data_IF_344158627324
#
_entry.id   IF_344158627324
#
_cell.length_a   1.000
_cell.length_b   1.000
_cell.length_c   1.000
_cell.angle_alpha   90.00
_cell.angle_beta   90.00
_cell.angle_gamma   90.00
#
_symmetry.space_group_name_H-M   'P 1'
#
loop_
_entity.id
_entity.type
_entity.pdbx_description
1 polymer ?
#
# COMPACT_ATOMS: atom_id res chain seq x y z
N UNK A 1 -3.52 -26.43 19.65
CA UNK A 1 -1.64 -26.37 19.44
C UNK A 1 -1.64 -24.82 19.43
N UNK A 2 -0.79 -24.43 20.11
CA UNK A 2 -0.53 -23.16 20.36
C UNK A 2 0.68 -22.60 19.18
N UNK A 3 0.57 -21.98 18.71
CA UNK A 3 1.86 -21.17 18.11
C UNK A 3 2.94 -21.91 17.25
N UNK A 4 2.73 -22.77 16.42
CA UNK A 4 3.85 -23.42 15.53
C UNK A 4 3.87 -22.84 14.01
N UNK A 5 5.21 -22.84 13.64
CA UNK A 5 5.10 -22.34 12.25
C UNK A 5 6.40 -21.55 11.59
N UNK A 6 7.12 -22.13 11.14
CA UNK A 6 8.10 -20.77 10.44
C UNK A 6 7.86 -20.43 9.03
N UNK A 7 9.13 -19.30 8.94
CA UNK A 7 8.80 -18.24 7.52
C UNK A 7 8.81 -18.88 6.11
N UNK A 8 9.21 -20.26 6.02
CA UNK A 8 8.93 -20.97 5.00
C UNK A 8 7.65 -21.89 4.80
N UNK A 9 7.19 -22.04 6.30
CA UNK A 9 5.59 -23.38 6.67
C UNK A 9 7.09 -24.61 7.14
N UNK A 10 6.03 -25.11 7.87
CA UNK A 10 6.90 -26.66 8.57
C UNK A 10 5.90 -28.06 8.43
N UNK A 11 6.05 -28.85 8.07
CA UNK A 11 4.93 -30.30 8.00
C UNK A 11 4.44 -30.58 9.68
N UNK A 12 3.29 -30.52 9.73
CA UNK A 12 3.31 -30.44 11.47
C UNK A 12 2.39 -31.62 12.07
N UNK A 13 1.81 -32.57 10.93
CA UNK A 13 1.04 -33.68 11.03
C UNK A 13 0.94 -34.70 9.49
N UNK A 14 0.08 -35.47 9.52
CA UNK A 14 -0.17 -36.36 8.42
C UNK A 14 -1.69 -36.78 8.64
N UNK A 15 -2.61 -37.10 7.70
CA UNK A 15 -4.26 -37.45 7.70
C UNK A 15 -3.92 -37.94 6.66
N UNK A 16 -3.45 -39.32 6.46
CA UNK A 16 -3.88 -40.46 5.60
C UNK A 16 -2.66 -40.31 5.01
N UNK A 17 -2.81 -40.01 3.42
CA UNK A 17 -1.59 -39.64 2.47
C UNK A 17 -1.53 -37.93 2.32
N UNK A 18 -2.02 -36.96 3.52
CA UNK A 18 -1.94 -35.66 3.17
C UNK A 18 -0.99 -35.34 4.74
N UNK A 19 0.23 -34.32 3.74
CA UNK A 19 0.73 -33.97 5.37
C UNK A 19 0.10 -33.24 5.31
N UNK A 20 -0.15 -31.97 6.20
CA UNK A 20 -0.44 -31.08 6.82
C UNK A 20 0.61 -29.75 7.43
N UNK A 21 0.16 -28.59 7.02
CA UNK A 21 1.13 -27.62 6.88
C UNK A 21 0.84 -26.57 8.56
N UNK A 22 1.89 -26.41 8.80
CA UNK A 22 1.84 -25.23 9.87
C UNK A 22 1.07 -23.97 9.69
N UNK A 23 0.84 -23.34 8.45
CA UNK A 23 0.13 -22.43 7.88
C UNK A 23 -1.41 -22.94 7.81
N UNK A 24 -1.98 -21.87 8.53
CA UNK A 24 -3.60 -22.19 8.76
C UNK A 24 -4.87 -20.95 7.58
N UNK A 25 -5.25 -21.57 6.93
CA UNK A 25 -6.65 -21.07 6.38
C UNK A 25 -6.07 -20.74 4.63
N UNK A 26 -4.85 -21.29 4.46
CA UNK A 26 -4.33 -21.81 2.92
C UNK A 26 -5.10 -22.13 1.84
N UNK A 27 -6.06 -22.97 2.38
CA UNK A 27 -6.76 -23.65 1.29
C UNK A 27 -7.37 -22.55 0.47
N UNK A 28 -7.17 -21.41 0.32
CA UNK A 28 -8.27 -20.33 -1.07
C UNK A 28 -7.14 -19.71 -1.41
N UNK A 29 -5.78 -20.35 -1.11
CA UNK A 29 -4.88 -19.09 -2.05
C UNK A 29 -4.40 -19.17 -3.73
N UNK A 30 -5.02 -20.71 -3.86
CA UNK A 30 -5.15 -20.98 -5.20
C UNK A 30 -6.62 -20.21 -6.18
N UNK A 31 -7.20 -20.15 -5.53
CA UNK A 31 -8.84 -19.08 -5.75
C UNK A 31 -8.31 -18.18 -6.68
N UNK A 32 -7.69 -17.02 -6.61
CA UNK A 32 -7.07 -15.90 -7.85
C UNK A 32 -6.47 -16.57 -9.01
N UNK A 33 -5.98 -17.92 -8.85
CA UNK A 33 -5.70 -18.70 -9.86
C UNK A 33 -6.33 -19.06 -10.68
N UNK A 34 -7.18 -19.97 -10.14
CA UNK A 34 -8.77 -20.77 -10.90
C UNK A 34 -9.79 -19.72 -11.61
N UNK A 35 -9.73 -18.16 -10.66
CA UNK A 35 -10.66 -17.08 -11.50
C UNK A 35 -10.28 -16.56 -12.23
N UNK A 36 -8.90 -16.87 -12.31
CA UNK A 36 -7.88 -16.35 -13.20
C UNK A 36 -8.24 -17.13 -14.72
N UNK A 37 -7.82 -18.10 -14.39
CA UNK A 37 -8.03 -19.05 -15.54
C UNK A 37 -8.90 -19.61 -16.26
N UNK A 38 -10.45 -18.87 -15.22
CA UNK A 38 -11.58 -19.00 -16.33
C UNK A 38 -12.10 -17.98 -16.32
N UNK A 39 -11.72 -16.84 -16.62
CA UNK A 39 -11.65 -15.71 -17.36
C UNK A 39 -11.53 -16.02 -18.78
N UNK A 40 -10.09 -16.80 -19.23
CA UNK A 40 -9.60 -16.64 -20.32
C UNK A 40 -9.93 -17.95 -20.79
N UNK A 41 -10.76 -19.15 -20.11
CA UNK A 41 -11.10 -20.45 -20.19
C UNK A 41 -12.01 -20.52 -19.61
N UNK A 42 -13.66 -19.90 -19.90
CA UNK A 42 -14.80 -20.62 -18.96
C UNK A 42 -15.30 -21.76 -19.60
N UNK A 43 -15.61 -22.53 -18.26
CA UNK A 43 -15.93 -23.68 -18.23
C UNK A 43 -17.18 -23.85 -16.75
N UNK A 44 -18.08 -24.59 -17.16
CA UNK A 44 -19.38 -24.76 -16.19
C UNK A 44 -18.54 -25.10 -14.61
N UNK A 45 -18.10 -26.36 -15.04
CA UNK A 45 -17.53 -27.53 -13.62
C UNK A 45 -16.10 -26.24 -12.91
N UNK A 46 -15.50 -25.33 -13.89
CA UNK A 46 -14.28 -24.93 -13.14
C UNK A 46 -15.36 -23.33 -12.18
N UNK A 47 -16.69 -22.68 -12.97
CA UNK A 47 -17.11 -22.05 -12.17
C UNK A 47 -17.94 -22.33 -10.99
N UNK A 48 -18.38 -23.76 -11.10
CA UNK A 48 -19.10 -24.48 -9.78
C UNK A 48 -18.21 -24.73 -8.61
N UNK A 49 -16.75 -25.27 -9.45
CA UNK A 49 -15.34 -25.10 -8.23
C UNK A 49 -15.31 -23.73 -7.60
N UNK A 50 -15.10 -22.40 -8.01
CA UNK A 50 -15.05 -21.60 -7.91
C UNK A 50 -16.30 -20.72 -6.98
N UNK A 51 -17.23 -21.05 -7.38
CA UNK A 51 -18.54 -20.89 -6.25
C UNK A 51 -18.82 -21.42 -4.89
N UNK A 52 -18.16 -22.98 -5.03
CA UNK A 52 -17.75 -23.33 -3.86
C UNK A 52 -16.45 -23.17 -2.90
N UNK A 53 -15.22 -22.69 -3.56
CA UNK A 53 -14.80 -22.18 -3.22
C UNK A 53 -14.41 -20.99 -1.89
N UNK A 54 -15.48 -19.61 -2.91
CA UNK A 54 -15.97 -18.84 -2.30
C UNK A 54 -16.68 -19.31 -1.05
N UNK A 55 -18.14 -20.03 -1.12
CA UNK A 55 -19.01 -19.80 -0.41
C UNK A 55 -18.12 -20.60 0.94
N UNK A 56 -17.00 -21.27 0.86
CA UNK A 56 -16.45 -21.86 1.54
C UNK A 56 -15.28 -20.89 2.85
N UNK A 57 -14.91 -20.21 1.40
CA UNK A 57 -13.81 -19.05 2.19
C UNK A 57 -15.23 -17.83 3.05
N UNK A 58 -16.30 -17.66 3.04
CA UNK A 58 -17.01 -16.48 3.13
C UNK A 58 -17.09 -17.13 4.21
N UNK A 59 -17.77 -18.60 4.95
CA UNK A 59 -17.72 -19.21 6.08
C UNK A 59 -16.54 -19.01 7.16
N UNK A 60 -15.55 -18.58 6.72
CA UNK A 60 -13.88 -19.04 7.77
C UNK A 60 -13.71 -17.86 8.57
N UNK A 61 -14.17 -18.06 10.55
CA UNK A 61 -13.48 -17.17 11.04
C UNK A 61 -11.94 -16.71 11.08
N UNK A 62 -11.67 -16.21 9.95
CA UNK A 62 -10.38 -15.44 10.05
C UNK A 62 -9.45 -14.89 11.28
N UNK A 63 -10.08 -14.46 12.48
CA UNK A 63 -9.38 -14.32 13.55
C UNK A 63 -8.87 -15.76 14.29
N UNK A 64 -10.11 -15.96 14.65
CA UNK A 64 -10.63 -17.01 15.67
C UNK A 64 -9.45 -18.46 15.44
N UNK A 65 -9.21 -18.80 13.75
CA UNK A 65 -8.33 -19.56 13.13
C UNK A 65 -6.89 -18.90 13.22
N UNK A 66 -6.65 -18.04 13.27
CA UNK A 66 -5.27 -17.38 13.06
C UNK A 66 -4.97 -17.21 11.65
N UNK A 67 -5.50 -17.35 10.88
CA UNK A 67 -5.53 -17.13 9.18
C UNK A 67 -4.50 -16.56 8.88
N UNK A 68 -3.33 -17.41 7.82
CA UNK A 68 -2.66 -16.64 7.41
C UNK A 68 -3.18 -15.01 6.37
N UNK A 69 -2.27 -14.05 6.58
CA UNK A 69 -2.87 -12.78 6.11
C UNK A 69 -2.18 -13.00 4.09
N UNK A 70 -1.38 -13.41 3.97
CA UNK A 70 -1.17 -13.56 2.96
C UNK A 70 -2.71 -14.47 1.66
N UNK A 71 -2.58 -15.78 2.73
CA UNK A 71 -3.49 -16.75 1.69
C UNK A 71 -5.00 -15.82 1.78
N UNK A 72 -5.35 -14.92 3.27
CA UNK A 72 -6.44 -14.14 3.36
C UNK A 72 -6.58 -13.14 1.89
N UNK A 73 -5.90 -12.40 1.63
CA UNK A 73 -5.76 -11.37 0.94
C UNK A 73 -5.22 -11.32 -0.75
N UNK A 74 -4.62 -12.94 -0.93
CA UNK A 74 -4.94 -13.54 -2.10
C UNK A 74 -6.47 -14.20 -2.40
N UNK A 75 -6.80 -14.33 -1.91
CA UNK A 75 -8.62 -14.98 -1.98
C UNK A 75 -9.16 -13.72 -2.03
N UNK A 76 -8.91 -12.47 -1.07
CA UNK A 76 -9.68 -11.19 -1.69
C UNK A 76 -9.64 -10.87 -2.87
N UNK A 77 -8.25 -10.68 -3.58
CA UNK A 77 -8.11 -10.75 -4.94
C UNK A 77 -8.58 -11.31 -6.09
N UNK A 78 -8.94 -13.04 -5.75
CA UNK A 78 -9.60 -13.95 -6.04
C UNK A 78 -11.39 -12.82 -6.56
N UNK A 79 -11.81 -12.73 -5.14
CA UNK A 79 -13.35 -12.05 -5.29
C UNK A 79 -13.10 -11.20 -6.06
N UNK A 80 -12.37 -9.75 -5.57
CA UNK A 80 -12.23 -8.72 -6.75
C UNK A 80 -12.21 -9.42 -8.26
N UNK A 81 -11.43 -10.08 -8.58
CA UNK A 81 -11.58 -10.43 -9.48
C UNK A 81 -12.58 -11.51 -10.62
N UNK A 82 -13.58 -12.27 -9.61
CA UNK A 82 -14.50 -13.12 -10.02
C UNK A 82 -16.19 -11.81 -10.43
N UNK A 83 -15.52 -10.37 -9.41
CA UNK A 83 -16.20 -9.65 -9.18
C UNK A 83 -16.30 -8.72 -10.91
N UNK A 84 -15.23 -8.67 -11.58
CA UNK A 84 -15.26 -8.03 -12.91
C UNK A 84 -15.42 -9.04 -14.03
N UNK A 85 -15.93 -10.01 -13.33
CA UNK A 85 -16.45 -11.07 -14.32
C UNK A 85 -17.71 -11.25 -14.28
N UNK A 86 -18.46 -11.06 -13.12
CA UNK A 86 -19.71 -11.46 -13.27
C UNK A 86 -20.88 -10.53 -12.53
N UNK A 87 -20.08 -9.00 -12.40
CA UNK A 87 -20.51 -7.97 -11.65
C UNK A 87 -21.40 -8.32 -10.50
N UNK A 88 -21.40 -9.43 -9.64
CA UNK A 88 -22.24 -9.68 -8.32
C UNK A 88 -21.84 -8.72 -7.62
N UNK A 89 -22.29 -7.82 -7.48
CA UNK A 89 -22.02 -6.77 -6.37
C UNK A 89 -21.79 -7.41 -4.97
N UNK A 90 -22.08 -8.12 -4.25
CA UNK A 90 -21.80 -9.14 -2.61
C UNK A 90 -20.39 -9.23 -3.21
N UNK A 91 -19.91 -9.92 -4.12
CA UNK A 91 -18.33 -9.97 -4.14
C UNK A 91 -17.19 -8.95 -3.51
N UNK A 92 -17.79 -7.59 -4.08
CA UNK A 92 -16.99 -6.48 -3.44
C UNK A 92 -17.46 -5.60 -2.32
N UNK A 93 -18.49 -5.92 -1.53
CA UNK A 93 -19.11 -6.18 -0.44
C UNK A 93 -18.48 -7.05 0.34
N UNK A 94 -18.53 -8.20 0.31
CA UNK A 94 -17.54 -9.09 1.17
C UNK A 94 -15.96 -9.52 1.43
N UNK A 95 -14.97 -8.45 -0.35
CA UNK A 95 -13.89 -8.04 -0.26
C UNK A 95 -13.59 -6.83 0.83
N UNK A 96 -14.50 -5.76 0.74
CA UNK A 96 -14.54 -4.31 1.35
C UNK A 96 -14.53 -5.06 3.02
N UNK A 97 -15.38 -5.79 3.54
CA UNK A 97 -15.54 -6.31 4.71
C UNK A 97 -14.53 -6.83 5.43
N UNK A 98 -13.97 -7.80 4.38
CA UNK A 98 -12.76 -8.91 4.66
C UNK A 98 -11.47 -7.86 4.85
N UNK A 99 -11.57 -6.96 4.19
CA UNK A 99 -10.00 -5.77 3.76
C UNK A 99 -10.49 -5.48 5.33
N UNK A 100 -11.30 -4.64 5.54
CA UNK A 100 -11.70 -4.15 6.66
C UNK A 100 -10.75 -5.06 8.20
N UNK A 101 -11.61 -6.31 8.44
CA UNK A 101 -10.99 -7.13 9.23
C UNK A 101 -9.90 -7.16 9.34
N UNK A 102 -8.93 -7.35 8.06
CA UNK A 102 -7.07 -7.60 8.17
C UNK A 102 -6.76 -6.03 8.57
N UNK A 103 -7.23 -4.80 7.78
CA UNK A 103 -6.96 -3.53 8.13
C UNK A 103 -6.76 -3.27 10.25
N UNK A 104 -7.88 -4.07 10.53
CA UNK A 104 -7.82 -3.58 11.82
C UNK A 104 -7.23 -4.30 12.80
N UNK A 105 -7.16 -5.74 12.57
CA UNK A 105 -6.23 -6.84 13.14
C UNK A 105 -5.06 -7.56 13.06
N UNK A 106 -4.56 -6.92 11.72
CA UNK A 106 -3.43 -7.46 11.25
C UNK A 106 -2.12 -6.45 10.58
N UNK A 107 -2.72 -5.10 10.79
CA UNK A 107 -1.72 -4.57 10.30
C UNK A 107 -0.85 -4.10 11.06
N UNK A 108 0.48 -3.75 10.89
CA UNK A 108 1.36 -3.06 11.79
C UNK A 108 1.18 -1.41 11.55
N UNK A 109 2.29 -0.94 12.36
CA UNK A 109 2.49 0.67 12.69
C UNK A 109 3.35 1.28 11.58
N UNK A 110 3.95 0.32 10.71
CA UNK A 110 4.36 0.94 9.17
C UNK A 110 3.75 0.25 7.95
N UNK A 111 2.17 -0.10 8.29
CA UNK A 111 1.62 -0.56 6.94
C UNK A 111 1.79 -1.70 6.63
N UNK A 112 2.77 -2.42 7.33
CA UNK A 112 2.85 -4.09 6.61
C UNK A 112 1.65 -5.01 7.39
N UNK A 113 1.95 -6.58 7.66
CA UNK A 113 0.84 -7.28 8.20
C UNK A 113 1.56 -8.20 8.92
N UNK A 114 0.79 -8.47 10.11
CA UNK A 114 1.39 -9.66 10.83
C UNK A 114 0.98 -10.97 9.98
N UNK A 115 2.19 -11.94 9.92
CA UNK A 115 1.96 -13.29 9.28
C UNK A 115 0.76 -13.71 9.64
N UNK A 116 -0.06 -13.99 10.49
CA UNK A 116 -1.27 -14.26 10.85
C UNK A 116 -2.28 -13.64 11.70
N UNK A 117 -3.32 -13.24 11.63
CA UNK A 117 -3.88 -13.26 12.29
C UNK A 117 -3.89 -13.38 13.81
N UNK A 118 -3.68 -12.04 14.91
CA UNK A 118 -3.02 -12.52 16.07
C UNK A 118 -2.04 -12.89 16.75
N UNK A 119 -1.38 -13.20 15.69
CA UNK A 119 0.04 -13.69 15.68
C UNK A 119 1.72 -12.95 15.38
N UNK A 120 1.71 -11.53 16.26
CA UNK A 120 2.57 -10.20 15.55
C UNK A 120 4.10 -10.80 16.05
N UNK A 121 4.31 -12.23 15.46
CA UNK A 121 5.65 -12.74 15.26
C UNK A 121 6.70 -11.75 13.95
N UNK A 122 6.17 -11.46 12.81
CA UNK A 122 7.20 -11.06 11.40
C UNK A 122 5.92 -10.99 10.18
N UNK A 123 6.64 -10.19 10.07
CA UNK A 123 5.82 -9.68 8.73
C UNK A 123 6.45 -10.29 7.19
N UNK A 124 5.42 -10.17 6.43
CA UNK A 124 5.86 -10.76 5.12
C UNK A 124 5.36 -10.26 3.38
N UNK A 125 6.52 -9.46 2.74
CA UNK A 125 6.24 -8.89 1.02
C UNK A 125 5.14 -9.42 0.72
N UNK A 126 5.08 -10.90 0.78
CA UNK A 126 4.00 -11.31 -0.22
C UNK A 126 2.29 -10.85 0.32
N UNK A 127 2.24 -10.85 1.53
CA UNK A 127 0.80 -10.25 1.63
C UNK A 127 1.29 -8.57 1.74
N UNK A 128 1.89 -7.75 1.91
CA UNK A 128 1.91 -6.34 1.75
C UNK A 128 1.75 -6.09 -0.09
N UNK A 129 2.20 -7.03 -0.48
CA UNK A 129 1.94 -7.29 -2.26
C UNK A 129 0.19 -7.20 -2.23
N UNK A 130 0.18 -8.35 -1.60
CA UNK A 130 -1.52 -8.37 -2.02
C UNK A 130 -2.76 -7.50 -1.65
N UNK A 131 -2.15 -7.15 -0.08
CA UNK A 131 -2.87 -5.95 0.37
C UNK A 131 -2.54 -4.65 -0.22
N UNK A 132 -1.68 -4.38 -1.05
CA UNK A 132 -1.28 -3.05 -1.50
C UNK A 132 -2.56 -3.27 -2.82
N UNK A 133 -2.49 -4.32 -3.27
CA UNK A 133 -3.37 -4.69 -5.08
C UNK A 133 -4.67 -4.73 -4.55
N UNK A 134 -4.98 -5.62 -3.64
CA UNK A 134 -6.60 -5.30 -3.38
C UNK A 134 -7.01 -3.69 -2.64
N UNK A 135 -6.32 -3.02 -1.73
CA UNK A 135 -6.51 -1.53 -1.72
C UNK A 135 -6.31 -0.91 -2.75
N UNK A 136 -5.26 -0.96 -3.75
CA UNK A 136 -5.80 0.04 -5.20
C UNK A 136 -7.01 -0.30 -6.19
N UNK A 137 -7.38 -1.53 -6.23
CA UNK A 137 -8.25 -2.76 -6.41
C UNK A 137 -9.69 -1.61 -5.78
N UNK A 138 -9.91 -2.18 -4.67
CA UNK A 138 -10.80 -1.78 -3.97
C UNK A 138 -11.18 -0.43 -4.15
N UNK A 139 -10.25 1.00 -4.69
CA UNK A 139 -10.32 2.21 -5.06
C UNK A 139 -10.96 2.15 -5.92
N UNK A 140 -10.55 1.45 -7.06
CA UNK A 140 -10.20 1.51 -8.10
C UNK A 140 -12.32 0.90 -8.52
N UNK A 141 -12.86 0.40 -7.51
CA UNK A 141 -14.00 -0.33 -7.96
C UNK A 141 -15.09 0.75 -7.41
N UNK A 142 -14.63 1.27 -6.18
CA UNK A 142 -15.67 1.83 -5.00
C UNK A 142 -15.59 3.10 -5.36
N UNK A 143 -14.24 3.88 -5.93
CA UNK A 143 -14.56 5.17 -5.85
C UNK A 143 -14.14 5.78 -4.44
N UNK A 144 -13.78 5.16 -3.24
CA UNK A 144 -13.79 5.46 -1.99
C UNK A 144 -12.04 6.12 -1.83
N UNK A 145 -11.32 6.75 -1.72
CA UNK A 145 -9.79 7.49 -1.36
C UNK A 145 -9.03 7.07 -0.49
N UNK A 146 -10.33 6.31 0.77
CA UNK A 146 -9.52 5.82 2.08
C UNK A 146 -8.58 4.60 1.30
N UNK A 147 -8.96 3.67 0.78
CA UNK A 147 -8.38 2.56 -0.26
C UNK A 147 -6.74 3.01 -0.72
N UNK A 148 -7.64 4.09 -1.50
CA UNK A 148 -5.85 4.45 -2.25
C UNK A 148 -4.78 5.12 -1.51
N UNK A 149 -4.72 5.74 -0.15
CA UNK A 149 -4.26 6.72 0.91
C UNK A 149 -3.36 5.27 1.64
N UNK A 150 -4.12 4.17 2.08
CA UNK A 150 -3.78 2.74 1.99
C UNK A 150 -2.79 2.17 1.31
N UNK A 151 -2.68 1.90 0.21
CA UNK A 151 -1.92 1.53 -0.96
C UNK A 151 -0.93 2.52 -0.88
N UNK A 152 -0.84 4.07 -0.94
CA UNK A 152 0.37 4.73 -0.73
C UNK A 152 1.56 4.49 0.95
N UNK A 153 0.32 4.17 1.72
CA UNK A 153 1.18 3.77 3.50
C UNK A 153 1.75 3.02 2.51
N UNK A 154 1.11 1.48 2.26
CA UNK A 154 1.70 0.73 2.25
C UNK A 154 2.74 0.44 1.09
N UNK A 155 3.01 0.92 -0.25
CA UNK A 155 3.83 1.27 -1.12
C UNK A 155 5.04 1.84 -0.68
N UNK A 156 4.64 3.36 -0.10
CA UNK A 156 6.11 4.00 0.36
C UNK A 156 6.17 3.69 1.96
N UNK A 157 5.55 2.89 2.71
CA UNK A 157 6.09 2.22 3.94
C UNK A 157 6.52 0.98 3.85
N UNK A 158 5.54 -0.07 3.36
CA UNK A 158 6.23 -1.59 3.97
C UNK A 158 6.83 -2.27 2.73
N UNK A 159 6.16 -1.93 1.43
CA UNK A 159 6.75 -2.44 0.21
C UNK A 159 8.56 -1.47 0.43
N UNK A 160 8.28 -0.71 0.00
CA UNK A 160 9.41 0.47 0.20
C UNK A 160 10.64 -0.23 1.08
N UNK A 161 10.19 -0.48 2.62
CA UNK A 161 11.44 -1.20 3.39
C UNK A 161 11.47 -2.51 3.34
N UNK A 162 10.90 -2.93 2.84
CA UNK A 162 11.33 -4.61 2.78
C UNK A 162 12.15 -4.65 1.28
N UNK A 163 12.25 -4.34 0.79
CA UNK A 163 12.89 -4.46 -1.02
C UNK A 163 14.61 -4.34 -0.38
N UNK A 164 15.91 -5.50 -0.02
CA UNK A 164 16.88 -5.10 0.16
C UNK A 164 17.86 -4.74 -1.35
N UNK A 165 18.92 -4.21 -0.97
CA UNK A 165 20.11 -3.92 -1.66
C UNK A 165 20.49 -4.80 -2.71
N UNK A 166 19.79 -6.36 -2.43
CA UNK A 166 20.22 -7.07 -3.73
C UNK A 166 18.92 -7.18 -5.12
N UNK A 167 17.95 -6.22 -4.67
CA UNK A 167 16.64 -6.17 -5.37
C UNK A 167 15.33 -7.38 -4.87
N UNK A 168 15.77 -8.50 -3.96
CA UNK A 168 14.75 -9.34 -3.43
C UNK A 168 14.14 -8.47 -2.06
N UNK A 169 13.22 -9.05 -1.80
CA UNK A 169 12.55 -8.99 -0.69
C UNK A 169 12.53 -9.59 0.84
N UNK A 170 12.63 -9.06 1.97
CA UNK A 170 12.70 -9.76 3.20
C UNK A 170 11.82 -9.45 4.32
N UNK A 171 11.82 -9.93 4.95
CA UNK A 171 10.83 -10.06 6.19
C UNK A 171 11.33 -8.62 7.81
N UNK A 172 10.39 -8.38 8.02
CA UNK A 172 10.70 -7.33 9.27
C UNK A 172 9.96 -8.37 10.10
N UNK A 173 10.23 -7.67 11.61
CA UNK A 173 9.30 -8.14 12.99
C UNK A 173 8.35 -7.22 13.26
N UNK A 174 7.20 -7.37 13.49
CA UNK A 174 6.52 -6.74 14.02
C UNK A 174 6.69 -5.51 15.21
N UNK A 175 7.00 -4.48 15.15
CA UNK A 175 6.85 -3.36 16.24
C UNK A 175 5.81 -3.02 17.00
N UNK A 176 6.29 -3.41 18.53
CA UNK A 176 5.20 -3.23 19.59
C UNK A 176 5.75 -2.53 20.36
N UNK A 177 4.98 -2.25 21.74
CA UNK A 177 4.96 -0.91 22.61
C UNK A 177 5.75 -1.37 23.33
N UNK A 178 6.76 -2.56 23.80
CA UNK A 178 7.79 -2.60 24.49
C UNK A 178 9.04 -2.30 23.86
N UNK A 179 9.36 -2.90 22.72
CA UNK A 179 10.66 -2.37 21.71
C UNK A 179 10.71 -0.66 21.23
N UNK A 180 9.36 -0.93 20.33
CA UNK A 180 8.65 0.12 19.73
C UNK A 180 9.30 0.61 18.21
N UNK A 181 10.28 -0.66 18.00
CA UNK A 181 11.18 -0.29 16.82
C UNK A 181 10.70 -1.61 15.60
N UNK A 182 11.24 -0.75 14.72
CA UNK A 182 11.01 -1.31 13.45
C UNK A 182 12.45 -2.45 12.82
N UNK A 183 12.71 -3.38 12.40
CA UNK A 183 13.92 -3.72 12.57
C UNK A 183 13.65 -5.31 11.57
N UNK A 184 14.82 -5.60 10.85
CA UNK A 184 15.02 -6.68 9.87
C UNK A 184 14.90 -7.89 10.69
N UNK A 185 13.62 -8.70 9.92
CA UNK A 185 13.93 -10.28 10.86
C UNK A 185 14.77 -11.47 9.85
N UNK A 186 14.08 -10.78 8.52
CA UNK A 186 15.17 -11.75 7.64
C UNK A 186 15.67 -10.85 6.41
N UNK A 187 16.80 -11.30 5.74
CA UNK A 187 17.38 -10.56 4.71
C UNK A 187 16.44 -10.99 3.02
N UNK A 188 15.98 -12.00 2.89
CA UNK A 188 15.29 -12.20 1.86
C UNK A 188 14.68 -13.76 2.21
N UNK A 189 13.27 -13.73 1.39
CA UNK A 189 12.85 -14.57 1.79
C UNK A 189 12.29 -15.25 0.48
N UNK A 190 12.96 -15.82 -0.36
CA UNK A 190 12.96 -16.12 -1.62
C UNK A 190 11.60 -17.17 -2.15
N UNK A 191 11.48 -17.89 -1.38
CA UNK A 191 9.92 -18.85 -1.54
C UNK A 191 8.79 -18.07 -1.69
N UNK A 192 8.12 -17.05 -1.46
CA UNK A 192 7.81 -16.89 -1.60
C UNK A 192 7.43 -15.18 -2.28
N UNK A 193 8.06 -14.43 -1.18
CA UNK A 193 8.59 -13.03 -0.78
C UNK A 193 9.10 -12.09 -2.26
N UNK A 194 10.16 -12.39 -2.35
CA UNK A 194 11.26 -12.10 -3.39
C UNK A 194 10.22 -12.28 -5.11
N UNK A 195 9.26 -13.33 -5.35
CA UNK A 195 8.63 -13.60 -6.32
C UNK A 195 7.71 -12.50 -6.50
N UNK A 196 6.79 -12.68 -5.36
CA UNK A 196 5.49 -11.98 -4.88
C UNK A 196 5.71 -10.55 -5.10
N UNK A 197 7.18 -10.00 -4.79
CA UNK A 197 7.34 -8.69 -4.48
C UNK A 197 7.77 -8.10 -5.96
N UNK A 198 8.34 -8.70 -7.05
CA UNK A 198 8.29 -8.62 -8.35
C UNK A 198 6.85 -8.56 -9.33
N UNK A 199 5.91 -8.86 -8.62
CA UNK A 199 4.67 -8.94 -9.21
C UNK A 199 4.08 -7.49 -8.71
N UNK A 200 4.38 -6.95 -7.14
CA UNK A 200 4.17 -5.90 -6.54
C UNK A 200 4.90 -4.79 -7.42
N UNK A 201 6.02 -4.45 -7.92
CA UNK A 201 6.18 -3.90 -8.68
C UNK A 201 5.86 -3.49 -9.93
N UNK A 202 5.76 -4.78 -10.06
CA UNK A 202 4.70 -4.30 -11.48
C UNK A 202 3.28 -3.79 -11.66
N UNK A 203 2.49 -4.61 -10.58
CA UNK A 203 1.33 -3.88 -9.71
C UNK A 203 1.64 -2.17 -9.70
N UNK A 204 2.49 -1.80 -9.34
CA UNK A 204 2.94 -0.38 -8.61
C UNK A 204 3.07 0.21 -10.26
N UNK A 205 3.96 -0.33 -11.13
CA UNK A 205 3.69 0.33 -12.55
C UNK A 205 2.53 0.44 -13.36
N UNK A 206 1.85 -0.54 -13.06
CA UNK A 206 0.30 -0.34 -13.74
C UNK A 206 -0.63 0.24 -12.93
N UNK A 207 -0.66 0.53 -11.47
CA UNK A 207 -1.15 1.70 -10.82
C UNK A 207 -1.19 2.78 -11.03
N UNK A 208 -0.04 3.35 -11.78
CA UNK A 208 0.11 4.70 -11.82
C UNK A 208 -0.65 5.64 -12.90
N UNK A 209 -1.43 5.08 -13.68
CA UNK A 209 -2.31 5.72 -14.43
C UNK A 209 -3.75 4.65 -14.45
N UNK A 210 -5.02 5.16 -14.76
CA UNK A 210 -6.09 4.64 -15.06
C UNK A 210 -7.04 5.90 -16.17
N UNK A 211 -7.83 5.14 -16.87
CA UNK A 211 -8.79 5.77 -18.17
C UNK A 211 -10.20 5.07 -17.50
N UNK A 212 -11.04 6.11 -17.30
CA UNK A 212 -12.40 6.10 -16.73
C UNK A 212 -13.38 6.93 -17.94
N UNK A 213 -14.68 6.55 -17.69
CA UNK A 213 -15.74 7.58 -18.58
C UNK A 213 -15.79 7.64 -20.00
N UNK A 214 -16.45 9.35 -20.28
CA UNK A 214 -15.73 9.73 -21.50
C UNK A 214 -14.74 10.64 -21.89
N UNK A 215 -14.10 10.73 -21.30
CA UNK A 215 -12.80 11.05 -21.53
C UNK A 215 -11.82 11.61 -19.56
N UNK A 216 -12.25 10.84 -19.01
CA UNK A 216 -11.37 10.70 -17.85
C UNK A 216 -9.63 10.28 -17.60
N UNK A 217 -8.69 11.22 -17.01
CA UNK A 217 -7.50 10.22 -16.87
C UNK A 217 -7.18 10.47 -15.51
N UNK A 218 -6.76 9.41 -14.58
CA UNK A 218 -6.30 9.36 -13.34
C UNK A 218 -5.34 9.23 -13.46
N UNK A 219 -4.41 10.16 -12.39
CA UNK A 219 -3.00 9.83 -11.35
C UNK A 219 -3.54 9.78 -10.42
N UNK A 220 -3.73 8.53 -9.58
CA UNK A 220 -3.26 8.29 -8.33
C UNK A 220 -2.23 8.16 -7.47
N UNK A 221 -0.96 7.37 -8.29
CA UNK A 221 0.13 7.79 -7.79
C UNK A 221 1.47 8.70 -8.44
N UNK A 222 2.45 9.54 -7.53
CA UNK A 222 3.43 10.15 -8.41
C UNK A 222 4.44 9.83 -8.58
N UNK A 223 5.34 9.42 -9.45
CA UNK A 223 6.11 8.64 -10.11
C UNK A 223 7.26 9.62 -11.53
N UNK A 224 8.10 9.63 -11.25
CA UNK A 224 8.82 9.74 -12.87
C UNK A 224 8.40 8.41 -13.60
N UNK A 225 7.63 9.15 -14.59
CA UNK A 225 7.20 7.96 -15.76
C UNK A 225 6.90 8.88 -17.01
N UNK A 226 6.66 8.25 -17.69
CA UNK A 226 6.05 8.16 -19.13
C UNK A 226 5.10 7.70 -19.53
N UNK A 227 3.65 7.71 -20.05
CA UNK A 227 2.58 7.49 -20.53
C UNK A 227 2.04 7.70 -21.75
N UNK A 228 1.33 6.75 -22.30
CA UNK A 228 0.33 7.30 -23.48
C UNK A 228 -0.93 6.88 -23.09
N UNK A 229 -1.93 7.61 -23.15
CA UNK A 229 -3.56 7.39 -22.43
C UNK A 229 -3.91 7.12 -23.85
N UNK A 230 -4.65 6.11 -23.87
CA UNK A 230 -5.96 6.30 -25.15
C UNK A 230 -7.20 6.51 -24.57
N UNK A 231 -7.74 7.40 -25.09
CA UNK A 231 -8.95 8.13 -24.09
C UNK A 231 -9.93 8.62 -25.64
N UNK A 232 -11.23 8.30 -25.43
CA UNK A 232 -12.06 8.71 -26.64
C UNK A 232 -11.87 9.60 -27.14
N UNK A 233 -10.80 10.95 -26.77
CA UNK A 233 -10.80 12.15 -27.21
C UNK A 233 -9.74 12.24 -28.10
N UNK A 234 -8.73 10.72 -28.48
CA UNK A 234 -7.51 10.21 -29.17
C UNK A 234 -6.40 10.57 -28.15
N UNK A 235 -5.21 9.88 -28.35
CA UNK A 235 -4.08 9.29 -27.87
C UNK A 235 -3.50 10.67 -27.45
N UNK A 236 -3.14 10.72 -26.20
CA UNK A 236 -2.30 11.50 -25.26
C UNK A 236 -1.25 11.08 -24.80
N UNK A 237 0.03 11.22 -24.78
CA UNK A 237 1.61 11.36 -24.27
C UNK A 237 1.76 12.20 -23.00
N UNK A 238 1.97 11.83 -21.57
CA UNK A 238 2.10 12.35 -20.72
C UNK A 238 3.32 12.45 -20.18
N UNK A 239 4.54 12.71 -19.52
CA UNK A 239 5.66 12.86 -18.56
C UNK A 239 5.03 13.19 -17.73
N UNK A 240 5.67 12.34 -16.20
CA UNK A 240 5.52 13.00 -15.35
C UNK A 240 6.86 13.27 -14.13
N UNK A 241 6.91 14.16 -13.57
CA UNK A 241 8.19 14.59 -12.86
C UNK A 241 7.44 14.70 -11.53
N UNK A 242 8.18 14.03 -10.27
CA UNK A 242 7.80 14.61 -9.53
C UNK A 242 8.98 14.42 -7.70
N UNK A 243 8.84 15.04 -7.23
CA UNK A 243 9.72 14.96 -6.27
C UNK A 243 8.72 14.02 -4.93
N UNK A 244 7.77 13.82 -4.74
CA UNK A 244 6.69 12.91 -4.07
C UNK A 244 7.72 11.51 -4.15
N UNK A 245 7.24 10.63 -2.87
CA UNK A 245 6.83 10.85 -1.64
C UNK A 245 7.48 11.99 -0.93
N UNK A 246 8.91 12.73 -1.00
CA UNK A 246 9.22 13.54 -0.14
C UNK A 246 9.32 15.29 -0.49
N UNK A 247 8.50 15.83 -1.27
CA UNK A 247 7.51 16.92 -1.53
C UNK A 247 6.31 16.90 -2.38
N UNK A 248 5.59 17.64 -2.02
CA UNK A 248 3.98 17.74 -2.55
C UNK A 248 4.64 18.12 -4.30
N UNK A 249 5.42 18.13 -5.01
CA UNK A 249 5.64 18.67 -6.19
C UNK A 249 5.41 17.69 -7.70
N UNK A 250 4.76 17.74 -8.37
CA UNK A 250 4.37 17.37 -9.16
C UNK A 250 4.36 18.08 -10.78
N UNK A 251 4.87 17.78 -11.44
CA UNK A 251 4.87 17.85 -13.15
C UNK A 251 4.26 17.27 -14.15
N UNK A 252 3.41 17.40 -14.82
CA UNK A 252 3.18 16.48 -15.75
C UNK A 252 2.95 17.34 -17.34
N UNK A 253 4.41 16.73 -17.93
CA UNK A 253 4.06 17.65 -19.29
C UNK A 253 3.47 16.87 -20.45
N UNK A 254 2.93 17.63 -21.38
CA UNK A 254 2.28 17.11 -22.38
C UNK A 254 3.07 16.91 -23.90
N UNK A 255 3.54 15.60 -23.82
CA UNK A 255 4.67 15.27 -25.05
C UNK A 255 4.14 15.40 -26.22
N UNK A 256 2.86 14.72 -26.32
CA UNK A 256 1.76 15.06 -27.80
C UNK A 256 0.42 14.53 -27.54
N UNK A 257 -0.17 15.03 -28.06
CA UNK A 257 -1.77 15.00 -28.01
C UNK A 257 -2.37 14.78 -29.26
N UNK A 258 -3.26 13.91 -29.50
CA UNK A 258 -4.39 13.90 -30.21
C UNK A 258 -5.84 14.21 -29.73
N UNK A 259 -5.97 14.17 -28.81
CA UNK A 259 -7.14 15.24 -27.81
C UNK A 259 -7.21 16.78 -27.56
N UNK A 260 -6.09 17.56 -28.37
CA UNK A 260 -5.73 18.68 -28.75
C UNK A 260 -7.38 20.07 -28.67
N UNK A 261 -8.15 19.37 -29.23
CA UNK A 261 -9.59 20.14 -29.46
C UNK A 261 -10.75 19.46 -28.51
N UNK A 262 -10.47 18.79 -27.60
CA UNK A 262 -11.20 18.32 -26.70
C UNK A 262 -10.89 18.13 -25.36
N UNK A 263 -11.76 18.80 -24.26
CA UNK A 263 -11.81 18.77 -23.10
C UNK A 263 -11.14 17.56 -22.56
N UNK A 264 -10.43 17.01 -21.82
CA UNK A 264 -10.35 15.85 -20.85
C UNK A 264 -10.36 16.47 -19.50
N UNK A 265 -10.61 15.31 -18.57
CA UNK A 265 -10.61 15.61 -16.75
C UNK A 265 -9.68 14.62 -16.41
N UNK A 266 -8.84 15.40 -15.92
CA UNK A 266 -7.11 14.94 -15.55
C UNK A 266 -7.57 15.29 -13.98
N UNK A 267 -7.54 13.56 -13.30
CA UNK A 267 -7.53 13.72 -11.93
C UNK A 267 -6.69 13.62 -11.37
N UNK A 268 -6.20 14.22 -10.17
CA UNK A 268 -4.34 14.09 -9.63
C UNK A 268 -5.12 13.73 -8.32
N UNK A 269 -4.68 12.69 -7.55
CA UNK A 269 -4.27 12.51 -6.38
C UNK A 269 -4.45 13.53 -5.20
N UNK A 270 -5.53 13.47 -4.73
CA UNK A 270 -5.38 14.70 -3.52
C UNK A 270 -5.39 13.69 -2.01
N UNK A 271 -4.64 13.51 -1.51
CA UNK A 271 -4.11 13.49 -0.56
C UNK A 271 -4.67 13.83 0.63
N UNK A 272 -5.31 13.12 1.79
CA UNK A 272 -5.99 13.66 3.12
C UNK A 272 -4.54 14.81 4.10
N UNK A 273 -3.41 14.68 3.76
CA UNK A 273 -2.13 15.09 4.00
C UNK A 273 -1.81 16.16 2.99
N UNK A 274 -2.26 16.44 1.82
CA UNK A 274 -2.37 17.49 1.15
C UNK A 274 -2.69 18.94 1.66
N UNK A 275 -1.99 19.67 2.66
CA UNK A 275 -1.76 20.99 2.83
C UNK A 275 -1.99 22.24 1.32
N UNK A 276 -2.85 23.53 1.46
CA UNK A 276 -3.10 24.19 0.44
C UNK A 276 -2.86 23.41 -1.01
N UNK A 277 -3.30 23.08 -1.66
CA UNK A 277 -3.30 21.91 -3.16
C UNK A 277 -2.99 23.36 -4.21
N UNK A 278 -2.27 23.82 -5.15
CA UNK A 278 -2.19 24.31 -6.26
C UNK A 278 -1.96 23.88 -7.42
N UNK A 279 -2.85 24.43 -8.63
CA UNK A 279 -2.40 23.18 -9.90
C UNK A 279 -2.17 25.32 -10.78
N UNK A 280 -1.25 24.77 -11.64
CA UNK A 280 -0.70 26.09 -12.48
C UNK A 280 -0.98 25.03 -13.98
N UNK A 281 -1.11 26.00 -14.77
CA UNK A 281 -1.37 25.29 -16.25
C UNK A 281 -0.35 25.88 -16.99
N UNK A 282 0.79 25.86 -17.75
CA UNK A 282 1.91 26.95 -18.18
C UNK A 282 2.04 28.04 -17.58
N UNK A 283 2.68 28.24 -16.24
CA UNK A 283 2.66 28.87 -14.89
C UNK A 283 1.44 29.94 -14.45
N UNK A 284 0.38 29.53 -15.26
CA UNK A 284 -0.88 30.36 -14.63
C UNK A 284 -1.73 29.62 -13.43
N UNK A 285 -1.96 30.27 -12.75
CA UNK A 285 -3.23 29.38 -11.72
C UNK A 285 -4.27 28.68 -12.64
N UNK A 286 -4.94 27.71 -12.32
CA UNK A 286 -6.34 27.52 -12.47
C UNK A 286 -7.30 26.62 -11.35
N UNK A 287 -8.38 26.80 -11.46
CA UNK A 287 -9.37 26.41 -10.48
C UNK A 287 -9.50 24.59 -10.81
N UNK A 288 -9.54 24.09 -10.10
CA UNK A 288 -9.88 22.48 -9.70
C UNK A 288 -11.30 22.33 -9.13
N UNK A 289 -11.54 21.20 -8.91
CA UNK A 289 -12.52 20.45 -8.62
C UNK A 289 -12.28 19.38 -7.79
N UNK A 290 -12.65 19.36 -5.96
CA UNK A 290 -12.33 17.95 -5.06
C UNK A 290 -13.29 17.15 -5.61
N UNK A 291 -13.27 16.07 -5.99
CA UNK A 291 -13.85 14.81 -6.49
C UNK A 291 -13.07 13.78 -5.88
N UNK A 292 -14.01 12.64 -4.75
CA UNK A 292 -13.93 11.23 -4.27
C UNK A 292 -12.12 11.55 -4.19
N UNK A 293 -11.43 12.18 -3.32
CA UNK A 293 -10.08 12.65 -3.22
C UNK A 293 -8.88 12.89 -4.47
N UNK A 294 -9.87 13.15 -5.69
CA UNK A 294 -8.76 13.77 -6.74
C UNK A 294 -9.36 15.26 -6.96
N UNK A 295 -8.43 16.16 -7.26
CA UNK A 295 -8.36 17.77 -7.89
C UNK A 295 -8.30 17.54 -9.63
N UNK A 296 -9.62 17.95 -9.52
CA UNK A 296 -10.29 17.19 -11.11
C UNK A 296 -10.25 18.60 -11.67
N UNK A 297 -9.19 18.69 -12.93
CA UNK A 297 -8.85 19.53 -13.37
C UNK A 297 -9.64 19.50 -14.89
N UNK A 298 -10.51 20.18 -15.94
CA UNK A 298 -10.97 20.08 -17.16
C UNK A 298 -10.29 21.15 -17.97
N UNK A 299 -9.34 20.41 -18.72
CA UNK A 299 -8.36 20.84 -19.61
C UNK A 299 -8.20 20.38 -21.00
N UNK A 300 -7.66 21.21 -22.25
CA UNK A 300 -7.42 21.05 -23.21
C UNK A 300 -6.33 20.58 -23.60
N UNK A 301 -5.82 19.39 -23.33
CA UNK A 301 -3.94 19.45 -23.39
C UNK A 301 -3.61 19.17 -24.79
N UNK A 302 -2.48 20.05 -24.86
CA UNK A 302 -1.72 20.29 -26.23
C UNK A 302 -0.62 20.19 -25.93
N UNK A 303 0.43 19.42 -27.26
CA UNK A 303 1.77 19.01 -27.02
C UNK A 303 2.61 20.63 -26.15
N UNK A 304 3.35 20.56 -25.52
CA UNK A 304 4.12 21.77 -24.46
C UNK A 304 3.67 22.15 -23.34
N UNK A 305 2.03 21.71 -23.45
CA UNK A 305 1.61 22.24 -21.79
C UNK A 305 2.27 21.15 -20.65
N UNK A 306 2.31 22.52 -19.70
CA UNK A 306 2.92 22.12 -18.32
C UNK A 306 2.02 22.28 -17.09
N UNK A 307 1.33 20.91 -16.51
CA UNK A 307 0.88 21.15 -15.56
C UNK A 307 1.24 20.69 -14.61
N UNK A 308 1.63 21.89 -13.46
CA UNK A 308 2.21 21.46 -12.47
C UNK A 308 1.24 22.00 -10.97
N UNK A 309 1.12 20.34 -10.20
CA UNK A 309 0.53 20.57 -9.23
C UNK A 309 1.46 20.71 -7.64
N UNK A 310 1.05 21.39 -6.91
CA UNK A 310 1.71 21.54 -5.76
C UNK A 310 1.21 21.35 -4.52
N UNK A 311 1.41 21.22 -3.62
CA UNK A 311 0.73 20.94 -2.35
C UNK A 311 1.77 20.85 -1.08
N UNK A 312 1.81 21.77 0.22
CA UNK A 312 2.49 21.58 1.59
C UNK A 312 2.00 20.13 2.38
N UNK A 313 3.33 19.81 2.86
CA UNK A 313 3.09 18.37 3.69
C UNK A 313 4.19 19.05 4.96
N UNK A 314 3.38 18.54 6.04
CA UNK A 314 3.91 18.63 7.62
C UNK A 314 4.28 17.19 8.57
N UNK A 315 4.65 17.21 9.18
CA UNK A 315 4.89 15.62 10.42
C UNK A 315 3.76 16.11 11.26
N UNK A 316 3.21 14.79 11.23
CA UNK A 316 2.24 14.79 12.13
C UNK A 316 2.06 13.67 13.46
N UNK A 317 1.86 13.83 14.28
CA UNK A 317 1.45 12.78 15.19
C UNK A 317 0.09 12.21 15.10
N UNK A 318 0.78 10.81 14.79
CA UNK A 318 -0.81 9.61 14.39
C UNK A 318 -0.84 8.70 15.43
N UNK A 319 -2.52 8.51 15.91
CA UNK A 319 -2.99 7.23 16.53
C UNK A 319 -1.85 5.99 16.03
N UNK A 320 -2.25 5.02 16.51
CA UNK A 320 -1.48 3.80 16.36
C UNK A 320 -2.53 3.27 15.65
N UNK A 321 -1.97 2.50 14.46
CA UNK A 321 -3.19 2.22 13.33
C UNK A 321 -3.75 1.09 13.83
N UNK A 322 -3.36 -0.01 14.32
CA UNK A 322 -3.40 -1.39 14.62
C UNK A 322 -4.77 -0.98 16.11
N UNK A 323 -6.02 -1.95 15.79
CA UNK A 323 -7.11 -1.35 16.69
C UNK A 323 -6.89 -2.02 18.13
N UNK A 324 -5.65 -3.17 18.50
CA UNK A 324 -6.02 -3.20 19.61
C UNK A 324 -4.26 -2.28 19.89
N UNK A 325 -3.78 -1.55 19.51
CA UNK A 325 -2.99 -0.40 20.44
C UNK A 325 -3.11 0.87 20.43
N UNK A 326 -4.80 1.67 19.74
CA UNK A 326 -4.89 2.11 19.88
C UNK A 326 -5.59 3.05 21.50
N UNK A 327 -5.40 4.09 21.82
CA UNK A 327 -5.56 4.60 22.99
C UNK A 327 -4.72 4.66 24.10
N UNK A 328 -3.08 3.54 23.89
CA UNK A 328 -2.70 2.97 24.49
C UNK A 328 -1.57 4.34 25.13
N UNK A 329 -1.52 5.09 24.52
CA UNK A 329 -0.41 6.84 25.10
C UNK A 329 0.23 6.58 23.94
N UNK A 330 0.56 5.38 23.03
CA UNK A 330 1.56 5.33 22.03
C UNK A 330 1.41 6.51 20.71
N UNK A 331 1.96 7.09 19.80
CA UNK A 331 1.54 7.18 19.32
C UNK A 331 3.09 6.83 17.68
N UNK A 332 2.81 7.45 16.04
CA UNK A 332 3.83 7.46 15.37
C UNK A 332 4.16 8.69 14.90
N UNK A 333 5.23 8.77 13.94
CA UNK A 333 5.24 10.51 13.33
C UNK A 333 4.85 9.56 11.82
N UNK A 334 4.15 10.61 10.95
CA UNK A 334 3.98 10.31 9.47
C UNK A 334 4.68 11.89 8.91
N UNK A 335 5.48 11.83 7.63
CA UNK A 335 5.47 12.56 7.31
C UNK A 335 4.58 12.50 5.49
N UNK A 336 3.77 13.56 5.01
CA UNK A 336 2.81 12.60 4.28
C UNK A 336 2.28 10.91 4.09
N UNK A 337 3.10 10.77 3.03
CA UNK A 337 2.98 9.00 3.21
C UNK A 337 3.58 8.25 4.26
N UNK A 338 4.68 8.97 4.36
CA UNK A 338 6.23 8.78 5.06
C UNK A 338 5.70 8.18 6.52
N UNK A 339 6.01 7.32 7.41
CA UNK A 339 6.35 7.24 8.71
C UNK A 339 7.69 7.30 9.08
N UNK A 340 8.13 8.36 9.87
CA UNK A 340 9.51 8.61 10.33
C UNK A 340 10.07 7.98 11.38
N UNK A 341 11.35 7.21 11.47
CA UNK A 341 11.82 6.35 12.21
C UNK A 341 12.84 7.32 12.71
N UNK A 342 13.40 7.38 14.14
CA UNK A 342 14.58 7.76 14.76
C UNK A 342 15.45 6.57 15.23
N UNK A 343 16.79 6.95 14.81
CA UNK A 343 17.98 5.76 14.76
C UNK A 343 18.30 6.08 16.04
N UNK A 344 18.51 5.94 17.18
CA UNK A 344 19.24 5.82 18.74
C UNK A 344 18.93 5.21 19.81
N UNK A 345 18.68 5.63 21.02
CA UNK A 345 18.38 5.04 22.03
C UNK A 345 16.92 5.44 22.06
N UNK A 346 15.79 4.42 22.29
CA UNK A 346 14.72 5.09 22.69
C UNK A 346 14.36 6.28 23.24
N UNK A 347 13.40 7.22 23.19
CA UNK A 347 12.87 8.29 23.15
C UNK A 347 11.28 8.41 23.25
N UNK A 348 11.04 9.31 23.83
CA UNK A 348 9.83 9.70 24.42
C UNK A 348 9.53 10.94 23.03
N UNK A 349 8.35 10.88 23.11
CA UNK A 349 7.88 12.28 22.72
C UNK A 349 6.84 13.31 23.87
N UNK A 350 7.15 14.75 23.51
CA UNK A 350 6.46 15.90 23.94
C UNK A 350 4.94 15.37 23.42
N UNK A 351 4.03 15.77 24.08
CA UNK A 351 2.54 16.40 23.62
C UNK A 351 2.58 17.14 22.22
N UNK A 352 3.08 18.19 22.07
CA UNK A 352 3.15 19.00 20.55
C UNK A 352 4.77 19.12 20.64
N UNK A 353 5.57 18.25 20.06
CA UNK A 353 6.89 18.11 19.28
C UNK A 353 6.86 18.96 17.94
N UNK A 354 7.62 20.10 17.98
CA UNK A 354 7.81 20.79 17.03
C UNK A 354 9.22 20.34 15.84
N UNK A 355 9.01 19.78 14.74
CA UNK A 355 9.99 19.44 13.91
C UNK A 355 10.43 20.51 12.60
N UNK A 356 11.60 20.59 13.06
CA UNK A 356 12.09 21.59 11.92
C UNK A 356 13.12 20.17 10.03
N UNK A 357 12.65 20.96 9.09
CA UNK A 357 12.69 20.52 8.10
C UNK A 357 14.30 20.38 8.12
N UNK A 358 15.02 19.66 7.57
CA UNK A 358 16.40 19.52 7.61
C UNK A 358 17.13 19.07 6.38
N UNK A 359 16.71 18.45 5.49
CA UNK A 359 16.88 17.93 4.06
C UNK A 359 15.40 17.96 3.41
N UNK A 360 15.49 17.00 2.34
CA UNK A 360 14.48 16.20 1.64
C UNK A 360 13.80 14.98 2.19
N UNK A 361 14.68 14.41 3.05
CA UNK A 361 14.38 13.30 3.95
C UNK A 361 14.87 13.38 5.35
N UNK A 362 15.07 14.57 5.89
CA UNK A 362 15.20 14.61 7.28
C UNK A 362 14.68 15.64 8.42
N UNK A 363 13.71 15.43 9.03
CA UNK A 363 13.61 16.19 10.26
C UNK A 363 14.28 16.19 11.20
N UNK A 364 14.68 17.37 12.26
CA UNK A 364 14.89 17.78 13.37
C UNK A 364 13.79 17.60 14.43
N UNK A 365 13.96 17.26 15.61
CA UNK A 365 12.86 17.33 16.48
C UNK A 365 13.45 18.58 17.78
N UNK A 366 12.43 19.58 17.78
CA UNK A 366 13.10 20.71 18.69
C UNK A 366 14.89 21.43 17.83
N UNK A 367 15.24 22.10 18.74
CA UNK A 367 16.79 22.85 18.78
C UNK A 367 17.81 21.79 19.11
N UNK A 368 17.22 20.55 19.35
CA UNK A 368 17.88 19.25 19.89
C UNK A 368 18.76 18.28 18.10
N UNK A 369 19.50 17.45 18.78
CA UNK A 369 20.58 16.52 18.06
C UNK A 369 19.63 15.58 17.57
N UNK A 370 18.21 15.48 17.81
CA UNK A 370 17.47 13.97 17.18
C UNK A 370 16.89 14.02 16.24
N UNK A 371 17.55 13.21 15.03
CA UNK A 371 17.04 13.58 13.89
C UNK A 371 16.40 12.37 13.40
N UNK A 372 14.91 12.32 13.06
CA UNK A 372 13.96 11.52 11.90
C UNK A 372 14.08 11.25 10.86
N UNK A 373 14.30 10.23 10.05
CA UNK A 373 14.09 9.74 9.06
C UNK A 373 12.99 8.65 8.08
N UNK A 374 12.15 8.74 7.30
CA UNK A 374 11.43 7.31 7.01
C UNK A 374 11.98 6.07 7.48
N UNK A 375 11.37 5.71 7.62
CA UNK A 375 11.10 3.57 6.86
C UNK A 375 11.62 3.54 5.69
N UNK A 376 11.21 4.42 4.90
CA UNK A 376 11.25 4.11 3.40
C UNK A 376 12.61 4.22 2.86
N UNK A 377 13.45 3.70 1.88
CA UNK A 377 14.52 4.32 1.46
C UNK A 377 14.62 2.84 0.30
N UNK A 378 15.40 3.32 -0.61
CA UNK A 378 15.48 2.20 -2.27
C UNK A 378 16.72 2.24 -2.27
N UNK A 379 16.74 0.47 -2.11
CA UNK A 379 17.46 -0.53 -1.84
C UNK A 379 19.09 -0.28 -0.85
N UNK A 380 18.77 0.44 0.80
CA UNK A 380 20.00 1.10 1.16
C UNK A 380 20.32 -0.20 1.56
N UNK A 381 21.59 -0.23 1.28
CA UNK A 381 22.99 -1.25 2.02
C UNK A 381 22.51 -1.59 3.38
N UNK A 382 22.26 -0.71 4.28
CA UNK A 382 22.33 -0.37 5.64
C UNK A 382 20.85 -1.41 5.99
N UNK A 383 19.90 -1.58 4.90
CA UNK A 383 18.81 -2.34 5.70
C UNK A 383 19.03 -3.72 5.61
N UNK A 384 19.74 -4.59 6.48
CA UNK A 384 19.84 -5.81 6.50
C UNK A 384 19.93 -6.26 7.91
N UNK A 385 19.58 -7.88 8.32
CA UNK A 385 20.13 -8.08 9.63
C UNK A 385 21.39 -7.81 9.91
N UNK A 386 22.61 -7.82 9.47
CA UNK A 386 24.18 -8.44 9.87
C UNK A 386 24.44 -6.59 10.13
N UNK A 387 23.88 -5.34 9.80
CA UNK A 387 24.29 -4.12 10.15
C UNK A 387 23.76 -4.15 11.49
N UNK A 388 22.74 -4.64 12.11
CA UNK A 388 22.36 -3.95 13.12
C UNK A 388 20.94 -2.92 12.99
N UNK A 389 20.54 -3.00 11.72
CA UNK A 389 19.31 -1.99 11.20
C UNK A 389 18.21 -1.92 12.54
N UNK A 390 18.19 -0.97 12.92
CA UNK A 390 17.11 -0.76 13.81
C UNK A 390 16.55 0.73 13.73
N UNK A 391 15.14 1.41 13.59
CA UNK A 391 14.65 2.62 13.74
C UNK A 391 13.26 2.67 14.95
N UNK A 392 13.43 2.91 15.81
CA UNK A 392 11.88 3.48 16.92
C UNK A 392 10.94 4.04 15.77
N UNK A 393 9.58 3.42 15.99
CA UNK A 393 8.77 4.20 15.22
C UNK A 393 7.22 4.12 15.88
N UNK A 394 7.75 3.75 16.97
CA UNK A 394 6.32 4.04 18.10
C UNK A 394 6.88 4.48 19.13
N UNK A 395 6.26 5.56 20.03
CA UNK A 395 6.69 6.47 20.98
C UNK A 395 5.45 6.56 21.70
N UNK A 396 5.95 6.76 23.06
CA UNK A 396 5.13 6.95 24.30
C UNK A 396 5.14 8.68 24.46
N UNK A 397 3.73 9.18 24.53
CA UNK A 397 3.44 10.52 24.70
C UNK A 397 2.75 10.47 25.87
N UNK A 398 4.10 11.18 27.11
CA UNK A 398 3.31 11.19 28.62
C UNK A 398 2.28 11.79 29.25
N UNK A 399 1.05 11.29 29.72
CA UNK A 399 0.42 12.72 30.21
C UNK A 399 -1.14 12.48 29.12
N UNK A 400 -1.08 11.53 28.32
CA UNK A 400 -2.41 11.50 27.82
C UNK A 400 -2.76 10.23 28.03
#
# INVERSE_FOLDING_TARGET
MHDVGEASGTTQNAIGNWLLSSDIGCDFIFMDGVIHAYALFPDPAVKELIEEMIQRFLQMDLVSIKAQTHATLTALRGLLRYYTITHQHYLLEEAVKRYQLYRNEAITENYENYNWFGRPEWTEPCAIVDAFMVAAQLWQFSGDPDYLEDAHLMYYNALGHTQRENGGFGLDNCPNLKDGTLAVYADEAYWCCTMRGGEGLAAAVRYNYFTGGKRDVYVPFFNNSEVTVDIPAGETTLRQKSGYPYQGDVVLEVLDSKAANKAVRLHLFMPEWAESPTINVNDKPVSYKKENGFAVLKAKLKKGDRIHYTFGMTPRIQQLSNKSLKGTGYRKIVYGPLVLGYQGKKIQLADKPVFNRLDKDQWELGNGNIRFSPVFHVLDPKVKEKSGYQKQIIFEVPGQ
#
